data_IF_690254041216
#
_entry.id   IF_690254041216
#
_cell.length_a   1.000
_cell.length_b   1.000
_cell.length_c   1.000
_cell.angle_alpha   90.00
_cell.angle_beta   90.00
_cell.angle_gamma   90.00
#
_symmetry.space_group_name_H-M   'P 1'
#
loop_
_entity.id
_entity.type
_entity.pdbx_description
1 polymer ?
#
# COMPACT_ATOMS: atom_id res chain seq x y z
N UNK A 1 -6.08 -0.32 -7.04
CA UNK A 1 -7.59 0.75 -7.23
C UNK A 1 -6.73 2.28 -7.29
N UNK A 2 -6.65 2.77 -6.49
CA UNK A 2 -5.77 3.80 -5.85
C UNK A 2 -5.62 4.67 -7.30
N UNK A 3 -4.91 3.98 -8.03
CA UNK A 3 -4.15 4.10 -9.58
C UNK A 3 -5.45 4.22 -10.46
N UNK A 4 -5.90 3.07 -10.71
CA UNK A 4 -6.86 2.92 -11.79
C UNK A 4 -8.22 4.23 -11.65
N UNK A 5 -8.80 4.38 -10.20
CA UNK A 5 -9.74 5.23 -9.57
C UNK A 5 -9.21 7.01 -9.82
N UNK A 6 -8.62 7.49 -9.18
CA UNK A 6 -7.66 8.53 -8.99
C UNK A 6 -7.02 8.90 -10.04
N UNK A 7 -5.91 8.15 -10.78
CA UNK A 7 -5.65 8.62 -12.07
C UNK A 7 -6.51 8.52 -12.97
N UNK A 8 -6.48 6.98 -13.38
CA UNK A 8 -7.08 6.64 -14.99
C UNK A 8 -8.39 7.42 -15.12
N UNK A 9 -9.46 6.96 -14.20
CA UNK A 9 -10.50 7.78 -14.63
C UNK A 9 -11.28 9.10 -14.01
N UNK A 10 -10.47 9.59 -13.05
CA UNK A 10 -10.34 11.08 -12.50
C UNK A 10 -9.38 11.93 -13.40
N UNK A 11 -8.66 11.70 -13.36
CA UNK A 11 -7.25 12.60 -13.93
C UNK A 11 -6.51 13.29 -12.86
N UNK A 12 -6.64 13.01 -11.39
CA UNK A 12 -6.95 14.05 -10.79
C UNK A 12 -5.13 14.10 -10.11
N UNK A 13 -4.58 12.78 -10.39
CA UNK A 13 -3.13 12.92 -9.95
C UNK A 13 -2.15 12.36 -10.92
N UNK A 14 -0.81 13.21 -11.26
CA UNK A 14 0.36 12.58 -11.81
C UNK A 14 0.85 11.39 -11.63
N UNK A 15 0.84 11.00 -10.28
CA UNK A 15 0.92 9.26 -10.00
C UNK A 15 0.51 9.52 -8.63
N UNK A 16 -0.17 8.21 -8.76
CA UNK A 16 -0.28 7.83 -6.85
C UNK A 16 0.01 6.09 -6.85
N UNK A 17 0.54 5.85 -5.61
CA UNK A 17 0.49 4.34 -5.14
C UNK A 17 0.43 4.36 -3.86
N UNK A 18 0.53 3.16 -3.49
CA UNK A 18 0.78 2.75 -1.71
C UNK A 18 2.02 1.50 -1.67
N UNK A 19 2.50 1.87 -0.29
CA UNK A 19 3.37 0.84 0.40
C UNK A 19 3.88 0.39 1.31
N UNK A 20 4.12 -0.35 1.57
CA UNK A 20 4.67 -0.41 3.50
C UNK A 20 6.34 -0.74 3.32
N UNK A 21 6.37 -0.12 4.62
CA UNK A 21 7.41 -0.12 5.13
C UNK A 21 7.96 -0.76 6.16
N UNK A 22 8.58 -2.06 6.49
CA UNK A 22 8.50 -3.29 7.60
C UNK A 22 10.07 -2.81 8.42
N UNK A 23 10.02 -2.83 9.71
CA UNK A 23 10.79 -2.60 10.67
C UNK A 23 11.04 -3.89 11.96
N UNK A 24 11.91 -3.66 12.38
CA UNK A 24 11.61 -4.99 12.99
C UNK A 24 10.70 -5.50 14.61
N UNK A 25 10.15 -4.29 14.74
CA UNK A 25 8.96 -4.01 15.75
C UNK A 25 8.17 -3.33 15.30
N UNK A 26 8.05 -2.54 14.08
CA UNK A 26 7.12 -1.59 13.50
C UNK A 26 6.94 -1.94 12.50
N UNK A 27 5.74 -1.06 11.50
CA UNK A 27 5.52 -0.98 10.22
C UNK A 27 5.08 0.52 10.16
N UNK A 28 4.86 0.55 8.76
CA UNK A 28 4.65 1.55 8.08
C UNK A 28 3.40 1.26 6.46
N UNK A 29 2.20 1.74 6.70
CA UNK A 29 1.11 2.03 5.41
C UNK A 29 1.54 3.07 5.11
N UNK A 30 1.70 3.64 3.76
CA UNK A 30 1.84 4.85 3.29
C UNK A 30 1.43 4.67 1.89
N UNK A 31 0.68 6.10 1.36
CA UNK A 31 0.07 6.41 0.34
C UNK A 31 0.91 7.86 -0.22
N UNK A 32 1.37 7.61 -1.10
CA UNK A 32 1.75 8.52 -2.01
C UNK A 32 1.50 8.95 -3.22
N UNK A 33 0.85 10.34 -3.28
CA UNK A 33 0.59 10.90 -4.16
C UNK A 33 1.14 12.57 -4.78
N UNK A 34 0.90 12.72 -6.60
CA UNK A 34 1.86 14.01 -6.51
C UNK A 34 0.46 14.65 -7.43
N UNK A 35 0.48 15.82 -7.39
CA UNK A 35 -0.90 15.95 -7.99
C UNK A 35 -0.93 18.28 -8.45
N UNK A 36 -1.70 18.54 -8.71
CA UNK A 36 -1.95 20.12 -8.85
C UNK A 36 -2.08 20.60 -7.42
N UNK A 37 -1.78 21.46 -6.61
CA UNK A 37 -2.52 21.82 -5.86
C UNK A 37 -3.39 22.05 -5.29
N UNK A 38 -4.58 22.51 -6.88
CA UNK A 38 -5.79 22.57 -6.73
C UNK A 38 -7.20 21.21 -6.86
N UNK A 39 -6.22 20.81 -6.53
CA UNK A 39 -6.82 18.92 -6.77
C UNK A 39 -6.57 18.23 -5.33
N UNK A 40 -5.55 18.92 -4.76
CA UNK A 40 -5.52 18.33 -3.36
C UNK A 40 -6.50 17.50 -2.69
N UNK A 41 -7.92 18.18 -2.32
CA UNK A 41 -9.09 18.05 -1.64
C UNK A 41 -9.41 16.94 -2.78
N UNK A 42 -9.72 16.82 -4.03
CA UNK A 42 -10.67 15.65 -4.29
C UNK A 42 -9.51 14.61 -4.33
N UNK A 43 -8.51 14.42 -4.54
CA UNK A 43 -7.39 13.54 -4.11
C UNK A 43 -7.67 12.84 -3.02
N UNK A 44 -7.93 13.86 -1.83
CA UNK A 44 -7.73 13.57 -0.45
C UNK A 44 -9.51 12.88 -0.37
N UNK A 45 -10.18 12.58 -0.66
CA UNK A 45 -11.31 12.81 -0.67
C UNK A 45 -11.69 11.35 -1.45
N UNK A 46 -11.18 10.88 -2.81
CA UNK A 46 -10.50 9.77 -3.33
C UNK A 46 -10.12 9.14 -2.79
N UNK A 47 -9.12 9.44 -1.98
CA UNK A 47 -8.41 8.03 -0.95
C UNK A 47 -8.69 7.79 -0.17
N UNK A 48 -9.96 8.82 0.96
CA UNK A 48 -10.89 8.40 1.94
C UNK A 48 -11.45 7.51 1.65
N UNK A 49 -12.45 8.09 0.29
CA UNK A 49 -13.99 6.79 -0.23
C UNK A 49 -12.92 5.53 -0.34
N UNK A 50 -11.59 5.39 -0.98
CA UNK A 50 -10.92 3.85 -1.70
C UNK A 50 -10.74 2.88 -0.38
N UNK A 51 -10.26 3.31 0.54
CA UNK A 51 -9.78 3.23 2.03
C UNK A 51 -11.57 2.59 2.77
N UNK A 52 -12.31 3.49 2.68
CA UNK A 52 -13.54 2.89 3.46
C UNK A 52 -14.23 2.07 2.46
N UNK A 53 -14.36 2.10 0.99
CA UNK A 53 -14.62 1.02 -0.06
C UNK A 53 -13.92 -0.57 0.75
N UNK A 54 -12.37 -0.13 0.98
CA UNK A 54 -11.77 -1.02 1.30
C UNK A 54 -12.31 -2.17 2.44
N UNK A 55 -12.26 -1.32 3.57
CA UNK A 55 -12.79 -1.77 4.89
C UNK A 55 -14.43 -2.35 4.96
N UNK A 56 -15.23 -1.36 4.43
CA UNK A 56 -16.84 -2.07 4.07
C UNK A 56 -16.95 -2.70 2.96
N UNK A 57 -16.23 -3.15 2.09
CA UNK A 57 -16.64 -3.82 1.12
C UNK A 57 -15.96 -5.30 0.77
N UNK A 58 -14.55 -4.75 1.68
CA UNK A 58 -13.25 -5.95 1.43
C UNK A 58 -12.75 -5.95 0.01
N UNK A 59 -11.95 -6.93 -0.43
CA UNK A 59 -11.25 -7.15 -1.61
C UNK A 59 -12.34 -8.46 -2.29
N UNK A 60 -12.42 -8.49 -3.72
CA UNK A 60 -13.13 -9.53 -4.23
C UNK A 60 -11.99 -10.33 -4.65
N UNK A 61 -12.86 -11.77 -4.97
CA UNK A 61 -11.44 -13.29 -4.63
C UNK A 61 -10.78 -13.02 -6.03
N UNK A 62 -11.46 -12.47 -7.04
CA UNK A 62 -10.88 -12.40 -7.83
C UNK A 62 -9.71 -11.53 -8.40
N UNK A 63 -9.86 -10.30 -7.57
CA UNK A 63 -8.58 -9.24 -7.44
C UNK A 63 -7.38 -9.69 -6.49
N UNK A 64 -7.75 -10.84 -5.92
CA UNK A 64 -6.90 -11.56 -4.49
C UNK A 64 -6.19 -12.34 -5.60
N UNK A 65 -6.97 -13.01 -6.10
CA UNK A 65 -6.07 -13.56 -7.13
C UNK A 65 -4.90 -13.66 -8.13
N UNK A 66 -5.74 -12.83 -8.54
CA UNK A 66 -4.57 -12.03 -9.46
C UNK A 66 -3.82 -11.57 -8.87
N UNK A 67 -3.80 -10.78 -7.90
CA UNK A 67 -2.55 -10.08 -7.17
C UNK A 67 -1.92 -11.07 -6.55
N UNK A 68 -2.33 -12.52 -6.03
CA UNK A 68 -1.25 -13.28 -5.83
C UNK A 68 -0.12 -13.72 -6.95
N UNK A 69 -1.54 -14.41 -8.14
CA UNK A 69 -0.10 -14.55 -9.22
C UNK A 69 0.49 -13.47 -9.56
N UNK A 70 0.16 -11.87 -9.63
CA UNK A 70 1.26 -10.75 -10.04
C UNK A 70 2.31 -11.22 -9.10
N UNK A 71 2.23 -11.48 -8.03
CA UNK A 71 3.15 -11.03 -6.50
C UNK A 71 4.41 -12.31 -6.90
N UNK A 72 4.09 -13.36 -7.07
CA UNK A 72 4.60 -14.96 -7.39
C UNK A 72 5.41 -14.80 -8.88
N UNK A 73 4.47 -13.87 -9.73
CA UNK A 73 5.93 -13.94 -10.92
C UNK A 73 6.44 -13.13 -10.81
N UNK A 74 5.98 -11.47 -9.96
CA UNK A 74 7.51 -10.69 -9.72
C UNK A 74 8.61 -11.22 -8.95
N UNK A 75 7.70 -11.98 -7.65
CA UNK A 75 9.08 -13.12 -6.96
C UNK A 75 10.25 -13.65 -7.53
N UNK A 76 9.46 -14.76 -8.56
CA UNK A 76 10.38 -15.55 -9.00
C UNK A 76 11.42 -14.60 -10.38
N UNK A 77 10.77 -14.01 -11.34
CA UNK A 77 11.59 -12.71 -12.27
C UNK A 77 12.35 -12.03 -11.11
N UNK A 78 12.13 -11.35 -10.09
CA UNK A 78 13.32 -10.81 -9.18
C UNK A 78 14.27 -11.56 -8.66
N UNK A 79 13.89 -12.82 -8.14
CA UNK A 79 15.33 -13.95 -7.95
C UNK A 79 15.84 -14.35 -8.89
N UNK A 80 15.91 -14.01 -10.31
CA UNK A 80 16.86 -14.09 -11.03
C UNK A 80 17.90 -12.99 -10.91
N UNK A 81 17.76 -12.48 -10.26
CA UNK A 81 18.43 -11.47 -10.17
C UNK A 81 19.87 -11.52 -9.13
N UNK A 82 21.28 -11.95 -9.10
CA UNK A 82 21.90 -12.45 -7.83
C UNK A 82 21.96 -11.34 -7.12
N UNK A 83 21.70 -9.97 -7.47
CA UNK A 83 21.89 -9.01 -6.92
C UNK A 83 20.49 -8.88 -5.52
N UNK A 84 19.65 -8.97 -6.29
CA UNK A 84 18.42 -8.86 -5.58
C UNK A 84 18.33 -10.49 -4.53
N UNK A 85 18.75 -11.73 -4.78
CA UNK A 85 19.01 -12.53 -4.09
C UNK A 85 19.98 -12.64 -2.94
N UNK A 86 21.06 -12.34 -3.35
CA UNK A 86 21.93 -11.34 -1.87
C UNK A 86 21.68 -10.91 -1.35
N UNK A 87 20.72 -9.70 -1.44
CA UNK A 87 19.74 -8.55 -0.90
C UNK A 87 19.00 -9.22 0.28
N UNK A 88 18.29 -9.56 -0.70
CA UNK A 88 17.12 -10.57 0.16
C UNK A 88 17.41 -11.42 1.37
N UNK A 89 18.69 -12.32 1.00
CA UNK A 89 19.18 -13.42 1.87
C UNK A 89 19.80 -12.53 3.20
N UNK A 90 20.49 -11.41 2.88
CA UNK A 90 20.97 -10.82 3.78
C UNK A 90 20.10 -10.01 5.02
N UNK A 91 19.31 -9.34 4.70
CA UNK A 91 18.13 -8.63 4.73
C UNK A 91 17.39 -9.55 5.81
N UNK A 92 17.12 -10.82 5.35
CA UNK A 92 16.65 -11.71 6.00
C UNK A 92 17.30 -12.36 7.52
N UNK A 93 18.02 -12.25 6.92
CA UNK A 93 19.30 -13.61 8.13
C UNK A 93 19.31 -12.07 9.30
N UNK A 94 19.58 -11.01 8.76
CA UNK A 94 19.91 -10.16 9.83
C UNK A 94 18.62 -9.24 10.96
N UNK A 95 17.29 -9.41 9.96
CA UNK A 95 15.95 -9.27 10.68
C UNK A 95 15.52 -9.95 10.99
N UNK A 96 16.01 -11.10 10.64
CA UNK A 96 14.88 -12.81 11.14
C UNK A 96 15.60 -13.62 11.48
N UNK A 97 16.79 -13.97 11.61
CA UNK A 97 17.56 -14.94 11.73
C UNK A 97 17.57 -15.84 10.78
N UNK A 98 16.54 -15.96 9.47
CA UNK A 98 16.80 -17.23 8.98
C UNK A 98 16.47 -16.88 7.48
N UNK A 99 17.25 -17.08 6.21
CA UNK A 99 16.92 -17.20 4.88
C UNK A 99 15.43 -17.87 4.52
N UNK A 100 14.80 -17.42 4.10
CA UNK A 100 13.51 -18.10 3.26
C UNK A 100 14.05 -18.84 1.96
N UNK A 101 13.49 -19.67 2.03
CA UNK A 101 13.51 -20.66 0.86
C UNK A 101 12.34 -20.11 -0.17
N UNK A 102 12.36 -19.96 -1.64
CA UNK A 102 11.29 -19.83 -2.77
C UNK A 102 10.19 -20.22 -2.42
N UNK A 103 10.00 -21.36 -2.37
CA UNK A 103 8.92 -22.39 -2.03
C UNK A 103 7.65 -22.06 -0.78
N UNK A 104 8.89 -21.75 0.39
CA UNK A 104 8.22 -21.12 1.80
C UNK A 104 7.73 -19.69 1.11
N UNK A 105 7.84 -18.67 0.95
CA UNK A 105 7.49 -17.72 0.17
C UNK A 105 5.93 -17.51 -0.49
N UNK A 106 6.50 -18.37 -1.64
CA UNK A 106 5.49 -18.75 -2.38
C UNK A 106 4.26 -19.37 -1.57
N UNK A 107 4.53 -20.32 -0.66
CA UNK A 107 3.18 -20.94 -0.02
C UNK A 107 2.67 -19.64 1.31
N UNK A 108 3.56 -18.77 1.76
CA UNK A 108 2.60 -17.64 2.33
C UNK A 108 1.71 -17.12 1.51
N UNK A 109 2.62 -16.93 0.31
CA UNK A 109 1.67 -15.88 -0.97
C UNK A 109 0.37 -16.89 -0.88
N UNK A 110 0.40 -17.87 -1.40
CA UNK A 110 -0.89 -18.51 -1.92
C UNK A 110 -2.05 -18.25 -0.81
N UNK A 111 -1.30 -18.63 0.63
CA UNK A 111 -1.80 -18.74 1.81
C UNK A 111 -2.79 -17.63 2.51
N UNK A 112 -2.47 -16.90 1.73
CA UNK A 112 -3.42 -15.46 2.30
C UNK A 112 -5.00 -15.60 1.75
N UNK A 113 -5.67 -15.02 2.65
CA UNK A 113 -7.32 -15.18 2.42
C UNK A 113 -7.90 -13.67 2.30
N UNK A 114 -9.28 -14.06 2.24
CA UNK A 114 -9.59 -12.23 2.48
C UNK A 114 -9.68 -11.96 3.47
N UNK A 115 -9.95 -13.16 4.46
CA UNK A 115 -10.00 -13.11 6.01
C UNK A 115 -8.66 -12.29 6.31
N UNK A 116 -7.84 -12.73 6.11
CA UNK A 116 -6.53 -11.86 6.15
C UNK A 116 -6.42 -10.23 5.55
N UNK A 117 -6.74 -10.39 4.51
CA UNK A 117 -6.91 -8.91 4.33
C UNK A 117 -7.99 -7.92 5.19
N UNK A 118 -9.10 -8.65 5.68
CA UNK A 118 -10.09 -8.11 6.29
C UNK A 118 -9.81 -7.43 7.82
N UNK A 119 -8.69 -8.35 8.28
CA UNK A 119 -8.35 -8.08 9.40
C UNK A 119 -7.01 -7.06 9.26
N UNK A 120 -6.24 -7.44 8.24
CA UNK A 120 -5.34 -6.21 8.27
C UNK A 120 -5.87 -4.98 7.85
N UNK A 121 -6.94 -5.09 6.97
CA UNK A 121 -7.68 -3.80 6.71
C UNK A 121 -7.83 -2.80 8.05
N UNK A 122 -8.69 -3.42 9.09
CA UNK A 122 -9.51 -3.27 10.32
C UNK A 122 -8.06 -2.87 11.30
N UNK A 123 -6.99 -3.30 11.20
CA UNK A 123 -5.93 -3.13 12.03
C UNK A 123 -5.03 -1.54 11.28
N UNK A 124 -5.41 -1.56 9.89
CA UNK A 124 -4.00 -0.53 9.57
C UNK A 124 -5.14 1.03 9.71
N UNK A 125 -6.10 0.88 9.43
CA UNK A 125 -7.38 1.45 9.04
C UNK A 125 -8.51 1.73 9.99
N UNK A 126 -9.18 1.01 11.09
CA UNK A 126 -9.85 1.59 11.56
C UNK A 126 -9.76 2.53 12.49
N UNK A 127 -8.61 2.23 13.69
CA UNK A 127 -7.70 4.01 14.24
C UNK A 127 -6.88 3.99 13.84
N UNK A 128 -6.66 4.84 12.61
CA UNK A 128 -5.03 5.14 12.36
C UNK A 128 -4.48 6.21 13.25
N UNK A 129 -3.34 5.77 13.45
CA UNK A 129 -2.02 6.97 14.00
C UNK A 129 -1.43 7.56 12.66
N UNK A 130 -2.22 8.45 12.53
CA UNK A 130 -2.46 9.29 11.07
C UNK A 130 -0.78 10.33 10.85
N UNK A 131 0.07 10.18 9.86
CA UNK A 131 0.95 11.47 9.34
C UNK A 131 0.96 11.81 8.28
N UNK A 132 0.95 13.07 8.22
CA UNK A 132 0.70 13.23 6.90
C UNK A 132 2.11 14.23 6.52
N UNK A 133 2.50 14.48 5.03
CA UNK A 133 3.61 15.11 4.80
C UNK A 133 3.06 15.90 3.37
N UNK A 134 3.45 16.92 2.72
CA UNK A 134 3.56 17.85 1.87
C UNK A 134 4.49 18.90 1.10
N UNK A 135 4.94 18.37 0.44
CA UNK A 135 5.73 19.13 -0.41
C UNK A 135 5.43 20.49 -1.69
N UNK A 136 5.64 21.31 -1.79
CA UNK A 136 5.30 22.41 -2.72
C UNK A 136 4.32 23.69 -2.35
N UNK A 137 4.28 24.07 -3.46
CA UNK A 137 3.08 25.05 -3.30
C UNK A 137 1.72 25.00 -3.09
N UNK A 138 2.69 25.35 -1.45
CA UNK A 138 0.86 25.32 -0.39
C UNK A 138 -0.21 26.26 -0.26
N UNK A 139 -0.09 27.30 -1.18
CA UNK A 139 -0.40 28.41 -0.65
C UNK A 139 -2.30 28.39 -1.04
N UNK A 140 -3.26 28.51 -0.10
CA UNK A 140 -4.94 28.34 -0.42
C UNK A 140 -4.87 26.74 -0.15
N UNK A 141 -4.13 26.34 0.48
CA UNK A 141 -4.41 24.61 0.54
C UNK A 141 -4.36 24.61 1.83
N UNK A 142 -5.72 24.21 2.93
CA UNK A 142 -5.67 23.47 4.77
C UNK A 142 -5.28 22.06 4.36
N UNK A 143 -4.29 21.74 4.33
CA UNK A 143 -4.10 20.12 4.46
C UNK A 143 -4.36 19.65 6.04
N UNK A 144 -3.91 20.46 7.15
CA UNK A 144 -4.24 19.44 8.15
C UNK A 144 -6.07 19.51 8.28
N UNK A 145 -6.42 20.15 8.45
CA UNK A 145 -7.82 20.24 8.27
C UNK A 145 -8.63 19.49 7.69
N UNK A 146 -7.84 19.16 5.81
CA UNK A 146 -8.70 18.52 5.31
C UNK A 146 -8.64 16.91 5.87
N UNK A 147 -6.79 16.94 5.87
CA UNK A 147 -7.10 15.46 5.97
C UNK A 147 -7.20 14.88 7.73
N UNK A 148 -7.20 15.65 8.36
CA UNK A 148 -8.01 15.93 10.05
C UNK A 148 -9.60 14.86 9.52
N UNK A 149 -10.38 15.75 8.36
CA UNK A 149 -12.06 15.87 8.89
C UNK A 149 -12.14 14.67 7.46
N UNK A 150 -11.18 13.79 6.81
CA UNK A 150 -11.26 13.12 6.26
C UNK A 150 -11.30 11.70 6.67
N UNK A 151 -10.44 11.66 8.14
CA UNK A 151 -9.97 10.08 8.64
C UNK A 151 -10.02 9.91 10.07
N UNK A 152 -10.97 11.66 10.62
CA UNK A 152 -11.81 11.32 11.84
C UNK A 152 -12.36 10.38 12.15
#
# INVERSE_FOLDING_TARGET
>A
RLFQKIREEQGLTYSIYSYTTAFADTGLFSIYASMNPSQAEAVYKGIAAEIEAVRKEGISEKILNVTKEQMISNFIIGSESTLNRMTAAGSAMLLRGKVQEMEEVIEKIEAVTQKDLADVAELVFAKPQMSYSAVGNLKGVDFANTVEKLFS
#
